data_IF_564009530915
#
_entry.id   IF_564009530915
#
_cell.length_a   1.000
_cell.length_b   1.000
_cell.length_c   1.000
_cell.angle_alpha   90.00
_cell.angle_beta   90.00
_cell.angle_gamma   90.00
#
_symmetry.space_group_name_H-M   'P 1'
#
loop_
_entity.id
_entity.type
_entity.pdbx_description
1 polymer ?
#
# COMPACT_ATOMS: atom_id res chain seq x y z
N UNK A 1 -6.00 11.03 7.83
CA UNK A 1 -5.31 9.51 8.18
C UNK A 1 -4.39 9.16 9.37
N UNK A 2 -3.00 9.90 8.87
CA UNK A 2 -1.61 9.29 9.74
C UNK A 2 -2.19 9.48 10.96
N UNK A 3 -2.96 10.51 11.52
CA UNK A 3 -3.44 11.41 12.73
C UNK A 3 -4.35 10.27 13.12
N UNK A 4 -5.21 9.51 12.69
CA UNK A 4 -6.27 9.02 13.01
C UNK A 4 -5.80 7.32 13.42
N UNK A 5 -4.55 6.94 12.59
CA UNK A 5 -3.60 5.45 12.69
C UNK A 5 -3.09 6.21 14.28
N UNK A 6 -2.10 7.29 14.50
CA UNK A 6 -1.33 7.18 15.39
C UNK A 6 -2.81 7.25 16.85
N UNK A 7 -3.60 7.91 17.13
CA UNK A 7 -4.42 7.71 17.86
C UNK A 7 -5.21 6.40 18.16
N UNK A 8 -5.66 5.89 17.38
CA UNK A 8 -5.69 3.95 17.36
C UNK A 8 -4.59 3.49 17.94
N UNK A 9 -3.32 3.48 17.56
CA UNK A 9 -2.64 2.78 18.52
C UNK A 9 -2.39 3.51 19.75
N UNK A 10 -2.25 4.72 20.04
CA UNK A 10 -2.21 5.05 21.33
C UNK A 10 -2.94 4.83 22.10
N UNK A 11 -3.88 4.97 22.08
CA UNK A 11 -5.91 4.93 22.40
C UNK A 11 -6.48 4.10 22.69
N UNK A 12 -6.42 2.97 21.53
CA UNK A 12 -7.07 1.66 21.07
C UNK A 12 -6.85 0.79 21.87
N UNK A 13 -7.57 -0.24 22.01
CA UNK A 13 -7.28 -1.80 22.42
C UNK A 13 -7.38 -2.60 21.26
N UNK A 14 -6.75 -2.59 20.04
CA UNK A 14 -7.06 -3.16 19.40
C UNK A 14 -7.96 -4.35 19.12
N UNK A 15 -7.75 -5.66 20.38
CA UNK A 15 -8.53 -6.72 20.44
C UNK A 15 -9.75 -6.84 21.30
N UNK A 16 -9.86 -5.66 22.40
CA UNK A 16 -11.44 -4.98 22.24
C UNK A 16 -12.11 -4.49 21.35
N UNK A 17 -11.86 -3.33 20.51
CA UNK A 17 -12.27 -2.36 19.83
C UNK A 17 -12.65 -3.40 18.29
N UNK A 18 -11.49 -3.96 18.12
CA UNK A 18 -11.50 -4.81 17.02
C UNK A 18 -12.54 -5.96 16.88
N UNK A 19 -12.99 -6.57 18.33
CA UNK A 19 -14.33 -7.51 18.16
C UNK A 19 -15.63 -6.96 17.98
N UNK A 20 -15.63 -5.73 18.69
CA UNK A 20 -17.16 -4.82 18.82
C UNK A 20 -17.36 -4.34 17.19
N UNK A 21 -15.74 -4.05 16.32
CA UNK A 21 -16.16 -4.03 14.89
C UNK A 21 -16.72 -5.21 14.00
N UNK A 22 -16.00 -6.10 14.68
CA UNK A 22 -16.45 -7.67 14.09
C UNK A 22 -18.04 -7.92 14.57
N UNK A 23 -18.44 -7.72 15.17
CA UNK A 23 -20.03 -7.89 15.47
C UNK A 23 -20.79 -6.90 15.28
N UNK A 24 -20.41 -5.68 14.69
CA UNK A 24 -21.07 -4.89 13.93
C UNK A 24 -21.39 -5.05 12.48
N UNK A 25 -22.35 -5.53 11.51
CA UNK A 25 -22.63 -5.74 10.24
C UNK A 25 -21.29 -4.61 8.71
N UNK A 26 -21.56 -3.62 9.72
CA UNK A 26 -21.32 -2.48 8.78
C UNK A 26 -19.60 -2.57 9.37
N UNK A 27 -19.16 -2.34 10.46
CA UNK A 27 -18.08 -3.06 10.58
C UNK A 27 -17.20 -3.90 9.70
N UNK A 28 -17.66 -4.97 9.60
CA UNK A 28 -17.32 -6.06 8.67
C UNK A 28 -16.83 -5.34 6.83
N UNK A 29 -18.51 -4.71 6.58
CA UNK A 29 -18.30 -4.08 5.70
C UNK A 29 -16.69 -3.20 4.76
N UNK A 30 -17.11 -2.28 6.19
CA UNK A 30 -15.64 -1.56 6.09
C UNK A 30 -14.11 -1.97 6.09
N UNK A 31 -14.28 -3.49 6.75
CA UNK A 31 -13.47 -4.28 6.88
C UNK A 31 -12.61 -4.79 5.62
N UNK A 32 -13.95 -5.09 5.17
CA UNK A 32 -13.39 -6.04 3.61
C UNK A 32 -13.26 -4.59 2.38
N UNK A 33 -13.99 -3.52 2.43
CA UNK A 33 -13.94 -2.33 1.76
C UNK A 33 -12.35 -2.04 1.41
N UNK A 34 -11.66 -1.68 2.79
CA UNK A 34 -10.40 -1.41 2.73
C UNK A 34 -9.46 -2.45 2.54
N UNK A 35 -9.75 -3.69 3.06
CA UNK A 35 -8.55 -4.69 2.41
C UNK A 35 -8.76 -5.16 1.38
N UNK A 36 -9.81 -5.04 0.13
CA UNK A 36 -10.18 -5.57 -1.04
C UNK A 36 -9.58 -4.51 -1.53
N UNK A 37 -9.65 -3.15 -1.06
CA UNK A 37 -8.56 -1.80 -1.44
C UNK A 37 -7.34 -2.34 -1.39
N UNK A 38 -6.59 -2.75 -0.65
CA UNK A 38 -4.93 -3.39 -0.23
C UNK A 38 -4.74 -4.64 -1.23
N UNK A 39 -5.42 -5.59 -1.49
CA UNK A 39 -5.04 -6.49 -2.93
C UNK A 39 -4.99 -5.45 -3.65
N UNK A 40 -6.56 -4.36 -4.60
CA UNK A 40 -5.88 -4.31 -5.71
C UNK A 40 -5.06 -3.29 -5.68
N UNK A 41 -4.25 -2.58 -4.67
CA UNK A 41 -3.21 -1.75 -4.36
C UNK A 41 -2.02 -2.41 -5.37
N UNK A 42 -1.85 -3.29 -4.15
CA UNK A 42 -1.03 -4.12 -4.25
C UNK A 42 -0.29 -5.27 -5.54
N UNK A 43 -1.70 -5.16 -6.31
CA UNK A 43 -1.88 -6.00 -8.13
C UNK A 43 -1.26 -5.09 -8.24
N UNK A 44 -1.56 -3.44 -7.88
CA UNK A 44 -0.72 -2.76 -9.26
C UNK A 44 0.25 -2.23 -9.12
N UNK A 45 0.88 -2.64 -7.33
CA UNK A 45 2.49 -2.71 -7.49
C UNK A 45 3.03 -3.65 -8.01
N UNK A 46 2.58 -5.05 -8.30
CA UNK A 46 2.87 -5.86 -8.60
C UNK A 46 2.98 -5.71 -10.22
N UNK A 47 2.42 -5.18 -10.81
CA UNK A 47 2.14 -4.81 -12.22
C UNK A 47 2.63 -3.46 -12.58
N UNK A 48 3.36 -3.04 -11.64
CA UNK A 48 4.31 -1.39 -12.23
C UNK A 48 5.76 -2.26 -12.04
N UNK A 49 6.13 -2.78 -10.92
CA UNK A 49 7.37 -3.47 -10.13
C UNK A 49 7.78 -4.30 -11.08
N UNK A 50 8.26 -5.00 -11.47
CA UNK A 50 9.26 -5.83 -12.16
C UNK A 50 10.05 -6.44 -11.16
N UNK A 51 10.39 -6.17 -9.96
CA UNK A 51 11.16 -6.25 -9.08
C UNK A 51 10.59 -7.44 -7.63
N UNK A 52 10.18 -8.40 -7.32
CA UNK A 52 9.39 -9.13 -6.70
C UNK A 52 9.56 -8.63 -5.20
N UNK A 53 11.32 -8.45 -4.42
CA UNK A 53 11.78 -7.83 -3.18
C UNK A 53 11.08 -5.89 -3.52
N UNK A 54 11.25 -5.24 -3.99
CA UNK A 54 10.18 -4.12 -3.38
C UNK A 54 8.55 -3.92 -3.68
N UNK A 55 8.20 -5.19 -4.69
CA UNK A 55 7.14 -5.21 -4.32
C UNK A 55 6.37 -6.08 -3.29
N UNK A 56 6.85 -6.97 -2.56
CA UNK A 56 7.43 -7.40 -1.43
C UNK A 56 7.21 -6.33 -0.19
N UNK A 57 8.03 -5.73 -0.20
CA UNK A 57 8.69 -4.31 0.74
C UNK A 57 7.56 -3.23 1.26
N UNK A 58 7.10 -2.90 -0.56
CA UNK A 58 5.42 -2.00 -0.43
C UNK A 58 4.61 -2.94 0.16
N UNK A 59 4.24 -3.86 -0.08
CA UNK A 59 3.00 -4.56 -0.04
C UNK A 59 2.73 -5.14 1.54
N UNK A 60 3.95 -5.52 2.51
CA UNK A 60 4.12 -5.33 3.67
C UNK A 60 3.56 -3.89 4.09
N UNK A 61 4.20 -2.86 3.94
CA UNK A 61 4.36 -1.32 4.29
C UNK A 61 2.57 -0.74 3.93
N UNK A 62 2.06 -1.75 3.06
CA UNK A 62 0.96 -1.06 2.79
C UNK A 62 -0.12 -1.40 4.26
N UNK A 63 0.00 -2.85 4.10
CA UNK A 63 -0.42 -3.65 5.16
C UNK A 63 -0.68 -3.15 6.49
N UNK A 64 0.48 -2.67 7.25
CA UNK A 64 1.15 -2.32 8.30
C UNK A 64 0.51 -0.84 8.22
N UNK A 65 0.63 0.24 7.30
CA UNK A 65 0.97 1.73 7.34
C UNK A 65 -0.80 2.07 6.55
N UNK A 66 -1.46 1.12 6.11
CA UNK A 66 -2.51 1.36 5.45
C UNK A 66 -2.82 2.05 4.18
N UNK A 67 -3.87 3.05 4.19
CA UNK A 67 -3.77 3.67 2.90
C UNK A 67 -2.96 4.75 2.91
N UNK A 68 -2.04 5.17 4.19
CA UNK A 68 -1.42 6.40 4.21
C UNK A 68 -0.29 6.10 2.90
N UNK A 69 0.28 4.87 3.57
CA UNK A 69 1.41 4.29 2.55
C UNK A 69 1.01 3.95 1.22
N UNK A 70 -0.32 3.88 0.89
CA UNK A 70 -0.59 3.45 -0.51
C UNK A 70 -0.12 5.02 -1.05
N UNK A 71 -1.06 5.55 -0.69
CA UNK A 71 -1.04 7.34 -0.91
C UNK A 71 0.19 7.73 -1.64
N UNK A 72 1.14 7.58 -0.34
CA UNK A 72 2.43 8.09 -0.38
C UNK A 72 3.36 7.42 -1.61
N UNK A 73 3.18 5.87 -2.08
CA UNK A 73 3.71 5.22 -2.70
C UNK A 73 3.24 6.03 -3.89
N UNK A 74 1.65 6.25 -4.24
CA UNK A 74 1.72 6.91 -5.58
C UNK A 74 1.68 8.33 -5.62
N UNK A 75 2.26 9.02 -4.80
CA UNK A 75 2.99 10.34 -5.16
C UNK A 75 4.17 9.92 -5.56
N UNK A 76 5.00 9.14 -4.70
CA UNK A 76 6.26 8.73 -5.01
C UNK A 76 6.34 7.94 -6.89
N UNK A 77 5.42 7.25 -7.17
CA UNK A 77 5.24 7.26 -8.62
C UNK A 77 4.64 8.49 -9.65
N UNK A 78 4.03 9.26 -9.01
CA UNK A 78 3.58 10.45 -9.75
C UNK A 78 5.11 10.77 -9.96
N UNK A 79 5.92 11.81 -8.91
CA UNK A 79 7.08 12.23 -8.86
C UNK A 79 8.36 11.67 -9.90
N UNK A 80 8.18 9.66 -9.90
CA UNK A 80 8.88 8.89 -10.53
C UNK A 80 8.33 9.49 -12.46
N UNK A 81 7.34 9.19 -12.62
CA UNK A 81 6.87 9.74 -13.33
C UNK A 81 7.08 11.20 -14.79
N UNK A 82 7.35 11.90 -14.22
CA UNK A 82 7.77 13.15 -14.60
C UNK A 82 6.90 13.88 -15.87
N UNK A 83 5.65 13.46 -15.35
CA UNK A 83 4.37 13.80 -16.47
C UNK A 83 3.97 13.17 -17.63
N UNK A 84 4.72 11.92 -17.74
CA UNK A 84 4.23 10.73 -18.65
C UNK A 84 3.19 9.51 -17.85
N UNK A 85 1.69 9.48 -18.57
CA UNK A 85 1.14 9.11 -17.94
C UNK A 85 1.31 7.05 -18.11
N UNK A 86 2.23 7.01 -19.04
CA UNK A 86 2.31 5.93 -19.37
C UNK A 86 3.26 5.40 -18.62
N UNK A 87 4.06 6.30 -17.62
CA UNK A 87 5.12 5.60 -16.80
C UNK A 87 4.58 5.03 -15.44
N UNK A 88 3.44 6.26 -15.62
CA UNK A 88 2.69 6.00 -14.35
C UNK A 88 2.05 4.57 -13.96
N UNK A 89 1.64 4.53 -15.07
CA UNK A 89 0.57 3.24 -15.23
C UNK A 89 0.58 1.50 -15.65
N UNK A 90 2.26 1.87 -15.99
CA UNK A 90 2.63 0.70 -16.75
C UNK A 90 3.97 0.41 -15.97
N UNK A 91 4.63 1.73 -15.44
CA UNK A 91 5.85 1.11 -14.97
C UNK A 91 7.26 0.94 -15.94
N UNK A 92 8.18 1.47 -15.30
CA UNK A 92 9.50 1.41 -16.61
C UNK A 92 9.59 -0.33 -16.30
N UNK A 93 9.59 -0.73 -17.95
CA UNK A 93 9.84 -2.57 -17.87
C UNK A 93 11.16 -2.51 -17.99
N UNK A 94 12.38 -1.90 -17.02
CA UNK A 94 13.37 -2.14 -16.78
C UNK A 94 13.22 -2.96 -16.11
N UNK A 95 14.02 -4.32 -16.16
CA UNK A 95 14.13 -5.56 -15.91
C UNK A 95 15.03 -5.26 -14.45
N UNK A 96 15.18 -6.38 -13.40
CA UNK A 96 15.54 -6.29 -12.12
C UNK A 96 16.66 -6.77 -12.05
N UNK A 97 17.87 -6.32 -13.20
CA UNK A 97 18.98 -6.68 -13.57
C UNK A 97 19.63 -6.01 -13.98
N UNK A 98 20.12 -4.84 -13.09
CA UNK A 98 21.24 -3.41 -13.50
C UNK A 98 21.31 -3.05 -12.55
N UNK A 99 21.85 -3.90 -11.29
CA UNK A 99 22.32 -2.82 -10.23
C UNK A 99 23.36 -3.84 -9.03
N UNK A 100 23.78 -4.55 -9.80
CA UNK A 100 25.38 -4.67 -9.63
C UNK A 100 26.59 -4.75 -10.54
N UNK A 101 26.73 -3.62 -10.72
CA UNK A 101 28.03 -3.08 -11.41
C UNK A 101 27.34 -1.73 -11.46
N UNK A 102 28.05 -0.89 -11.36
CA UNK A 102 29.53 -0.07 -10.60
C UNK A 102 28.96 0.95 -9.72
N UNK A 103 30.08 1.44 -8.47
CA UNK A 103 31.65 1.18 -8.67
C UNK A 103 31.96 1.68 -7.16
#
# INVERSE_FOLDING_TARGET
>A
MAGALIYGFSVGDFWKDGGELLDNPWGIVSLFDVYVGFFLFIGWVCYRESCPGIILAWSIAILLGGNVVSGLYAVIALFRSKGDTKLFFLGDGANCSSETEEA
#
